data_IF_214362325782
#
_entry.id   IF_214362325782
#
_cell.length_a   1.000
_cell.length_b   1.000
_cell.length_c   1.000
_cell.angle_alpha   90.00
_cell.angle_beta   90.00
_cell.angle_gamma   90.00
#
_symmetry.space_group_name_H-M   'P 1'
#
loop_
_entity.id
_entity.type
_entity.pdbx_description
1 polymer ?
#
# COMPACT_ATOMS: atom_id res chain seq x y z
N UNK A 1 24.18 -5.01 24.36
CA UNK A 1 22.56 -5.27 25.03
C UNK A 1 22.30 -5.81 23.10
N UNK A 2 21.64 -6.87 23.46
CA UNK A 2 21.25 -8.10 22.99
C UNK A 2 19.44 -7.23 22.17
N UNK A 3 19.22 -6.55 21.74
CA UNK A 3 17.81 -5.87 21.08
C UNK A 3 17.40 -6.51 20.37
N UNK A 4 16.41 -7.52 20.54
CA UNK A 4 15.66 -8.04 19.76
C UNK A 4 14.84 -7.26 18.31
N UNK A 5 15.71 -6.50 17.36
CA UNK A 5 15.18 -5.99 16.16
C UNK A 5 13.96 -6.33 15.41
N UNK A 6 12.88 -6.49 15.24
CA UNK A 6 11.63 -6.42 14.41
C UNK A 6 11.66 -5.46 13.52
N UNK A 7 11.18 -5.64 11.84
CA UNK A 7 10.93 -4.81 11.31
C UNK A 7 9.89 -4.21 11.45
N UNK A 8 8.87 -4.68 11.78
CA UNK A 8 7.36 -4.07 11.87
C UNK A 8 6.79 -4.71 13.34
N UNK A 9 6.01 -3.28 13.58
CA UNK A 9 4.98 -4.08 14.48
C UNK A 9 3.89 -4.99 13.81
N UNK A 10 3.03 -6.42 15.02
CA UNK A 10 2.41 -7.12 14.82
C UNK A 10 1.38 -7.65 15.96
N UNK A 11 0.04 -7.76 15.84
CA UNK A 11 -0.25 -8.38 17.04
C UNK A 11 0.21 -9.45 17.78
N UNK A 12 0.44 -10.44 16.56
CA UNK A 12 1.35 -11.51 17.48
C UNK A 12 2.76 -11.29 18.31
N UNK A 13 4.01 -10.17 17.67
CA UNK A 13 4.37 -9.26 18.29
C UNK A 13 4.41 -8.77 19.29
N UNK A 14 3.48 -7.73 19.75
CA UNK A 14 2.79 -7.42 20.48
C UNK A 14 2.37 -8.91 22.27
N UNK A 15 2.25 -9.65 21.71
CA UNK A 15 2.03 -11.02 22.78
C UNK A 15 2.92 -11.44 23.15
N UNK A 16 4.26 -11.48 22.30
CA UNK A 16 5.40 -11.93 22.75
C UNK A 16 6.33 -10.63 23.50
N UNK A 17 5.92 -9.63 23.28
CA UNK A 17 6.53 -8.67 23.96
C UNK A 17 5.45 -8.69 25.12
N UNK A 18 4.42 -8.41 25.95
CA UNK A 18 4.03 -8.38 26.81
C UNK A 18 4.33 -9.55 27.68
N UNK A 19 4.46 -10.55 27.03
CA UNK A 19 4.79 -12.07 27.97
C UNK A 19 6.39 -11.70 28.51
N UNK A 20 7.29 -11.45 27.61
CA UNK A 20 8.33 -10.98 28.25
C UNK A 20 8.88 -10.17 29.22
N UNK A 21 7.92 -8.81 28.59
CA UNK A 21 8.09 -7.39 29.39
C UNK A 21 6.86 -7.11 30.38
N UNK A 22 5.91 -8.02 30.58
CA UNK A 22 4.84 -7.67 31.13
C UNK A 22 4.13 -6.49 30.86
N UNK A 23 4.24 -5.21 30.26
CA UNK A 23 3.81 -4.19 29.90
C UNK A 23 4.54 -3.43 28.86
N UNK A 24 3.89 -2.47 28.19
CA UNK A 24 4.26 -2.10 26.76
C UNK A 24 3.79 -0.45 27.13
N UNK A 25 5.15 0.68 27.40
CA UNK A 25 4.60 1.91 27.28
C UNK A 25 5.53 2.47 26.04
N UNK A 26 4.35 3.91 25.79
CA UNK A 26 4.88 4.86 24.80
C UNK A 26 6.07 4.42 24.81
N UNK A 27 6.92 5.02 23.30
CA UNK A 27 7.61 5.29 23.09
C UNK A 27 8.12 6.86 22.87
N UNK A 28 8.88 7.40 23.79
CA UNK A 28 8.85 9.22 24.49
C UNK A 28 9.96 9.52 23.11
N UNK A 29 10.73 8.79 22.14
CA UNK A 29 11.64 9.61 21.00
C UNK A 29 10.55 9.45 19.93
N UNK A 30 11.01 10.58 18.98
CA UNK A 30 10.46 11.04 17.98
C UNK A 30 11.12 10.05 16.91
N UNK A 31 10.51 9.42 15.75
CA UNK A 31 11.25 9.13 14.40
C UNK A 31 12.56 9.82 14.51
N UNK A 32 12.49 11.34 14.12
CA UNK A 32 13.74 12.65 14.22
C UNK A 32 14.47 12.26 15.18
N UNK A 33 14.67 11.63 16.31
CA UNK A 33 15.30 11.96 17.16
C UNK A 33 15.82 10.63 17.29
N UNK A 34 15.37 9.48 17.03
CA UNK A 34 16.06 8.21 16.67
C UNK A 34 16.98 8.26 15.67
N UNK A 35 16.59 8.76 14.36
CA UNK A 35 17.81 8.92 13.31
C UNK A 35 18.97 9.69 13.62
N UNK A 36 18.70 10.48 14.08
CA UNK A 36 19.80 11.79 15.00
C UNK A 36 20.43 10.84 15.87
N UNK A 37 20.48 10.42 16.73
CA UNK A 37 20.62 9.43 17.63
C UNK A 37 21.53 8.53 16.85
N UNK A 38 20.81 8.03 15.84
CA UNK A 38 22.02 7.00 14.82
C UNK A 38 22.87 7.79 14.35
N UNK A 39 22.67 9.14 13.46
CA UNK A 39 23.49 9.28 12.44
C UNK A 39 24.57 9.99 13.83
N UNK A 40 24.53 10.48 14.99
CA UNK A 40 25.53 10.82 15.87
C UNK A 40 26.68 9.79 16.36
N UNK A 41 25.84 8.66 16.62
CA UNK A 41 26.90 6.98 16.78
C UNK A 41 27.69 7.02 15.49
N UNK A 42 27.25 7.12 14.14
CA UNK A 42 27.65 7.22 13.09
C UNK A 42 29.32 7.94 12.66
N UNK A 43 28.52 9.17 12.73
CA UNK A 43 29.65 10.22 12.76
C UNK A 43 30.49 10.17 14.05
N UNK A 44 29.89 9.52 14.88
CA UNK A 44 31.41 9.24 16.00
C UNK A 44 32.23 8.00 15.42
N UNK A 45 31.49 7.01 14.73
CA UNK A 45 32.20 5.95 13.98
C UNK A 45 33.08 6.63 13.43
N UNK A 46 32.92 7.56 11.82
CA UNK A 46 33.34 8.15 11.09
C UNK A 46 34.92 8.62 11.71
N UNK A 47 34.56 9.93 12.88
CA UNK A 47 35.63 10.27 13.77
C UNK A 47 36.69 9.85 13.91
N UNK A 48 35.91 8.70 14.92
CA UNK A 48 37.18 7.63 14.99
C UNK A 48 38.12 7.32 14.07
N UNK A 49 37.82 6.72 12.47
CA UNK A 49 38.24 5.87 11.97
C UNK A 49 39.45 7.23 11.01
N UNK A 50 38.42 8.42 10.91
CA UNK A 50 39.67 9.53 10.22
C UNK A 50 40.63 9.76 11.40
N UNK A 51 40.58 9.79 12.83
CA UNK A 51 41.61 9.66 13.45
C UNK A 51 42.73 9.08 13.89
N UNK A 52 42.30 7.34 13.31
CA UNK A 52 43.15 6.26 12.98
C UNK A 52 43.62 6.34 12.04
N UNK A 53 42.75 7.19 10.99
CA UNK A 53 43.43 6.99 9.71
C UNK A 53 45.20 8.20 9.64
N UNK A 54 44.74 9.21 10.40
CA UNK A 54 45.60 10.71 9.93
C UNK A 54 46.97 9.98 10.65
N UNK A 55 46.33 9.17 12.54
CA UNK A 55 47.73 8.49 12.81
C UNK A 55 48.63 7.38 11.79
N UNK A 56 47.67 6.69 11.10
CA UNK A 56 48.41 6.13 10.32
C UNK A 56 49.64 6.64 9.30
N UNK A 57 48.74 7.70 8.96
CA UNK A 57 49.75 8.67 7.89
C UNK A 57 50.80 9.07 8.41
N UNK A 58 50.81 10.09 10.07
CA UNK A 58 51.78 10.18 10.63
C UNK A 58 52.92 9.43 11.19
N UNK A 59 52.38 7.81 11.56
CA UNK A 59 53.47 7.26 11.50
C UNK A 59 54.02 6.68 10.02
N UNK A 60 53.54 6.72 9.06
CA UNK A 60 54.13 6.44 7.64
C UNK A 60 54.97 7.30 7.06
N UNK A 61 54.89 8.80 7.73
CA UNK A 61 55.20 10.43 7.27
C UNK A 61 56.75 10.18 8.27
N UNK A 62 56.44 9.20 9.64
CA UNK A 62 57.78 9.49 10.17
C UNK A 62 58.93 8.43 9.43
N UNK A 63 58.54 7.45 9.21
CA UNK A 63 59.08 6.30 9.17
C UNK A 63 59.22 6.80 7.40
N UNK A 64 58.95 7.55 6.40
CA UNK A 64 59.54 8.27 5.57
C UNK A 64 60.54 9.35 5.34
N UNK A 65 60.36 9.82 6.22
CA UNK A 65 61.30 10.65 6.68
C UNK A 65 62.84 10.52 6.88
N UNK A 66 63.00 8.92 7.51
CA UNK A 66 64.08 8.24 8.26
C UNK A 66 65.02 8.20 6.30
N UNK A 67 63.89 8.00 5.75
CA UNK A 67 64.52 7.60 4.50
C UNK A 67 64.97 9.04 3.46
N UNK A 68 66.19 8.83 3.13
CA UNK A 68 66.50 10.21 1.74
C UNK A 68 65.92 9.59 1.05
N UNK A 69 64.68 11.31 0.58
CA UNK A 69 64.20 10.62 -0.85
C UNK A 69 64.92 10.76 -2.31
N UNK A 70 64.50 9.39 -3.01
CA UNK A 70 65.09 9.16 -4.27
C UNK A 70 66.05 8.12 -4.42
N UNK A 71 66.74 7.42 -3.13
CA UNK A 71 67.59 6.61 -2.87
C UNK A 71 66.57 5.33 -3.48
N UNK A 72 67.72 4.80 -4.60
CA UNK A 72 67.35 3.02 -4.70
C UNK A 72 67.76 2.02 -3.86
N UNK A 73 66.80 1.11 -3.92
CA UNK A 73 66.80 -0.08 -2.96
C UNK A 73 68.23 -0.40 -3.35
N UNK A 74 69.65 -1.09 -2.76
CA UNK A 74 70.38 -1.43 -3.65
C UNK A 74 70.98 -2.92 -3.16
N UNK A 75 70.50 -3.52 -4.34
CA UNK A 75 70.39 -5.01 -4.02
C UNK A 75 71.43 -5.69 -4.20
N UNK A 76 71.77 -6.42 -3.32
CA UNK A 76 73.26 -7.23 -2.79
C UNK A 76 73.93 -6.08 -1.79
N UNK A 77 73.38 -5.46 -1.22
CA UNK A 77 73.81 -4.72 -0.70
C UNK A 77 73.84 -5.04 1.36
N UNK A 78 74.46 -4.94 2.56
CA UNK A 78 74.17 -5.22 3.35
C UNK A 78 72.92 -4.46 3.94
N UNK A 79 72.20 -3.68 3.06
CA UNK A 79 71.32 -2.73 3.88
C UNK A 79 70.29 -3.05 3.37
N UNK A 80 70.57 -4.01 2.34
CA UNK A 80 68.95 -4.06 1.35
C UNK A 80 68.02 -4.63 2.39
N UNK A 81 67.79 -5.45 3.27
CA UNK A 81 66.85 -6.34 4.04
C UNK A 81 66.19 -5.02 4.83
N UNK A 82 67.22 -4.51 5.65
CA UNK A 82 66.40 -3.19 5.94
C UNK A 82 65.33 -1.92 5.51
N UNK A 83 65.99 -1.45 4.05
CA UNK A 83 65.36 -0.96 3.13
C UNK A 83 63.90 -1.39 2.34
N UNK A 84 63.97 -2.93 1.98
CA UNK A 84 62.83 -3.47 1.92
C UNK A 84 61.65 -3.53 3.22
N UNK A 85 61.79 -4.25 4.01
CA UNK A 85 61.20 -4.32 5.34
C UNK A 85 60.86 -2.50 5.76
N UNK A 86 61.55 -1.19 5.69
CA UNK A 86 61.01 -0.03 5.91
C UNK A 86 59.79 0.24 4.56
N UNK A 87 60.50 0.12 3.36
CA UNK A 87 59.50 0.12 2.36
C UNK A 87 58.01 -0.50 2.32
N UNK A 88 58.18 -1.68 2.69
CA UNK A 88 56.94 -2.25 3.08
C UNK A 88 56.03 -2.14 4.09
N UNK A 89 56.78 -1.58 4.84
CA UNK A 89 55.86 -0.99 6.61
C UNK A 89 55.48 0.22 6.05
N UNK A 90 56.08 1.40 5.05
CA UNK A 90 55.26 2.05 4.05
C UNK A 90 54.39 2.10 3.64
N UNK A 91 54.13 1.35 2.81
CA UNK A 91 53.15 0.52 1.94
C UNK A 91 51.96 0.20 2.56
N UNK A 92 52.26 -0.75 4.06
CA UNK A 92 50.98 -1.43 4.64
C UNK A 92 50.79 -0.24 5.01
N UNK A 93 51.35 0.91 5.64
CA UNK A 93 50.61 2.34 6.70
C UNK A 93 49.79 2.91 5.67
N UNK A 94 50.16 3.00 4.73
CA UNK A 94 49.56 3.99 3.67
C UNK A 94 47.84 2.93 3.13
N UNK A 95 48.27 1.84 2.85
CA UNK A 95 47.05 0.89 2.68
C UNK A 95 46.00 1.23 3.85
N UNK A 96 46.70 1.14 5.09
CA UNK A 96 45.30 1.21 6.05
C UNK A 96 44.93 2.29 6.34
N UNK A 97 45.87 3.37 6.00
CA UNK A 97 45.41 4.75 6.35
C UNK A 97 43.94 4.83 4.99
N UNK A 98 44.64 4.68 4.07
CA UNK A 98 43.53 4.59 2.55
C UNK A 98 41.90 3.85 2.96
N UNK A 99 42.47 2.58 3.62
CA UNK A 99 41.19 2.32 4.01
C UNK A 99 40.17 2.38 5.17
N UNK A 100 41.04 3.00 6.22
CA UNK A 100 40.21 3.89 7.30
C UNK A 100 39.98 5.38 7.09
N UNK A 101 40.22 5.87 5.87
CA UNK A 101 39.82 7.11 5.20
C UNK A 101 38.39 6.52 5.00
N UNK A 102 38.31 5.63 3.86
CA UNK A 102 37.26 5.11 3.08
C UNK A 102 36.58 4.92 4.18
N UNK A 103 36.71 4.17 4.79
CA UNK A 103 35.68 3.86 5.78
C UNK A 103 35.28 4.71 6.95
N UNK A 104 36.12 5.67 6.99
CA UNK A 104 34.99 7.11 7.89
C UNK A 104 34.34 7.80 6.75
N UNK A 105 34.56 7.90 5.74
CA UNK A 105 33.87 8.78 4.83
C UNK A 105 32.22 7.41 4.30
N UNK A 106 32.76 6.04 4.22
CA UNK A 106 31.28 5.13 4.57
C UNK A 106 30.52 5.26 5.43
N UNK A 107 30.93 5.72 6.85
CA UNK A 107 30.28 6.35 7.92
C UNK A 107 29.37 7.30 8.19
N UNK A 108 30.32 8.58 7.78
CA UNK A 108 29.85 9.99 6.85
C UNK A 108 28.57 10.23 6.54
N UNK A 109 28.44 9.16 5.02
CA UNK A 109 27.30 8.93 4.08
C UNK A 109 26.24 7.89 5.00
N UNK A 110 26.49 7.46 5.68
CA UNK A 110 25.78 6.55 6.44
C UNK A 110 24.96 7.39 7.65
N UNK A 111 25.27 8.67 7.90
CA UNK A 111 25.14 9.81 9.01
C UNK A 111 23.72 10.45 8.22
N UNK A 112 24.93 10.97 7.48
CA UNK A 112 24.06 11.61 6.40
C UNK A 112 21.94 10.83 6.22
N UNK A 113 22.59 9.41 5.18
CA UNK A 113 21.38 8.81 4.47
C UNK A 113 20.60 8.98 5.87
N UNK A 114 20.63 8.89 7.58
CA UNK A 114 19.80 8.53 8.25
C UNK A 114 19.35 9.90 9.06
N UNK A 115 19.75 11.03 8.73
CA UNK A 115 18.99 12.00 8.71
C UNK A 115 17.93 12.26 7.67
N UNK A 116 18.38 12.18 6.32
CA UNK A 116 17.38 12.10 4.66
C UNK A 116 15.90 11.42 5.00
N UNK A 117 16.61 10.33 5.75
CA UNK A 117 15.03 9.11 5.92
C UNK A 117 14.38 9.87 6.96
N UNK A 118 14.54 10.39 8.03
CA UNK A 118 13.65 10.92 8.77
C UNK A 118 12.97 11.93 8.14
N UNK A 119 13.52 12.91 7.20
CA UNK A 119 13.32 14.05 6.45
C UNK A 119 12.34 13.13 5.46
N UNK A 120 12.45 12.30 4.94
CA UNK A 120 11.90 11.69 3.73
C UNK A 120 10.12 10.63 4.16
N UNK A 121 10.63 10.40 5.62
CA UNK A 121 9.43 9.58 6.12
C UNK A 121 8.46 10.52 6.59
N UNK A 122 8.95 11.39 7.23
CA UNK A 122 7.37 13.04 7.10
C UNK A 122 7.15 13.63 6.56
N UNK A 123 7.59 13.52 4.93
CA UNK A 123 7.07 13.94 4.16
C UNK A 123 5.27 13.57 3.38
N UNK A 124 4.29 14.78 3.83
CA UNK A 124 3.28 14.68 4.18
C UNK A 124 2.72 13.48 2.37
N UNK A 125 2.89 13.76 1.69
CA UNK A 125 3.14 12.59 0.44
C UNK A 125 3.39 11.26 0.59
N UNK A 126 4.51 11.19 1.56
CA UNK A 126 4.69 9.93 1.74
C UNK A 126 3.97 9.26 2.79
N UNK A 127 3.28 10.05 3.61
CA UNK A 127 2.44 9.88 5.29
C UNK A 127 1.15 9.45 4.38
N UNK A 128 0.69 10.12 3.49
CA UNK A 128 -0.56 9.79 2.66
C UNK A 128 -0.94 8.50 2.20
N UNK A 129 0.50 7.88 1.23
CA UNK A 129 0.48 7.18 0.71
C UNK A 129 0.54 5.85 1.58
N UNK A 130 0.87 5.85 2.83
CA UNK A 130 1.02 5.11 3.80
C UNK A 130 0.03 4.77 4.25
N UNK A 131 -1.08 5.98 4.54
CA UNK A 131 -2.58 6.19 4.72
C UNK A 131 -3.57 5.24 4.34
N UNK A 132 -3.22 5.26 2.78
CA UNK A 132 -3.86 4.73 1.95
C UNK A 132 -3.80 3.30 1.89
N UNK A 133 -2.16 2.51 2.15
CA UNK A 133 -2.32 1.45 2.69
C UNK A 133 -2.61 0.84 3.49
N UNK A 134 -2.89 1.20 4.45
CA UNK A 134 -3.45 1.12 5.81
C UNK A 134 -5.00 0.78 5.92
N UNK A 135 -5.71 1.75 5.19
CA UNK A 135 -6.75 1.81 4.96
C UNK A 135 -7.20 1.04 3.88
N UNK A 136 -6.68 0.58 3.00
CA UNK A 136 -6.76 -0.90 2.12
C UNK A 136 -6.59 -2.23 3.14
N UNK A 137 -5.75 -2.39 4.39
CA UNK A 137 -5.81 -3.65 4.58
C UNK A 137 -6.63 -3.49 5.75
N UNK A 138 -7.12 -2.43 6.33
CA UNK A 138 -8.28 -2.06 7.02
C UNK A 138 -9.74 -2.76 6.46
N UNK A 139 -9.81 -2.71 5.28
CA UNK A 139 -11.02 -3.27 4.86
C UNK A 139 -10.91 -4.16 4.29
N UNK A 140 -9.61 -4.74 4.35
CA UNK A 140 -9.07 -6.61 3.85
C UNK A 140 -9.19 -7.26 5.49
N UNK A 141 -9.10 -6.33 6.71
CA UNK A 141 -9.20 -7.11 7.77
C UNK A 141 -11.04 -6.94 8.14
N UNK A 142 -11.78 -5.97 7.75
CA UNK A 142 -12.87 -6.27 8.03
C UNK A 142 -13.93 -6.71 7.13
N UNK A 143 -13.87 -7.11 5.75
CA UNK A 143 -14.61 -7.54 4.93
C UNK A 143 -14.36 -9.10 5.62
N UNK A 144 -12.76 -9.74 5.89
CA UNK A 144 -12.32 -10.68 6.59
C UNK A 144 -13.39 -11.32 7.88
N UNK A 145 -13.79 -10.37 8.44
CA UNK A 145 -14.34 -10.40 9.93
C UNK A 145 -15.91 -10.50 9.35
N UNK A 146 -16.26 -9.97 8.43
CA UNK A 146 -17.98 -9.60 7.93
C UNK A 146 -18.46 -11.18 7.20
N UNK A 147 -17.22 -11.61 6.31
CA UNK A 147 -17.05 -13.03 5.57
C UNK A 147 -17.19 -14.35 6.82
N UNK A 148 -16.53 -13.81 8.21
CA UNK A 148 -16.24 -15.31 8.82
C UNK A 148 -17.73 -14.85 9.77
N UNK A 149 -18.83 -13.82 10.06
CA UNK A 149 -19.69 -13.76 10.48
C UNK A 149 -21.29 -14.13 10.14
N UNK A 150 -20.28 -13.75 8.26
CA UNK A 150 -21.87 -14.81 7.60
C UNK A 150 -21.49 -15.91 7.32
N UNK A 151 -20.44 -16.96 7.90
CA UNK A 151 -20.85 -18.14 7.54
C UNK A 151 -20.93 -18.76 9.53
N UNK A 152 -20.41 -17.77 10.38
CA UNK A 152 -21.02 -18.27 11.78
C UNK A 152 -22.83 -18.61 11.93
N UNK A 153 -23.27 -17.58 11.36
CA UNK A 153 -24.59 -17.27 11.16
C UNK A 153 -25.26 -18.35 10.74
N UNK A 154 -24.50 -19.08 9.64
CA UNK A 154 -25.10 -20.27 8.98
C UNK A 154 -24.94 -21.22 9.81
N UNK A 155 -23.90 -21.46 10.47
CA UNK A 155 -23.39 -22.62 11.15
C UNK A 155 -24.22 -22.67 12.48
N UNK A 156 -24.54 -21.41 12.88
CA UNK A 156 -25.43 -21.34 14.16
C UNK A 156 -26.60 -21.92 13.67
N UNK A 157 -27.31 -22.02 12.64
CA UNK A 157 -28.63 -21.82 12.22
C UNK A 157 -29.04 -23.19 13.05
N UNK A 158 -30.31 -23.22 13.68
CA UNK A 158 -30.69 -24.26 14.05
C UNK A 158 -31.29 -25.35 13.65
N UNK A 159 -31.40 -25.27 12.43
CA UNK A 159 -32.24 -26.09 11.29
C UNK A 159 -30.88 -26.44 10.12
N UNK A 160 -29.61 -26.96 11.14
CA UNK A 160 -28.86 -26.93 10.21
C UNK A 160 -28.77 -28.57 9.73
N UNK A 161 -29.22 -29.39 8.59
CA UNK A 161 -28.82 -30.57 8.09
C UNK A 161 -27.58 -30.95 6.92
N UNK A 162 -27.48 -32.04 7.37
CA UNK A 162 -26.04 -32.58 6.50
C UNK A 162 -25.89 -32.50 5.25
N UNK A 163 -27.26 -32.12 4.58
CA UNK A 163 -26.74 -31.25 3.29
C UNK A 163 -26.73 -29.63 3.02
N UNK A 164 -27.39 -28.86 4.19
CA UNK A 164 -26.91 -27.82 4.28
C UNK A 164 -25.14 -27.62 4.67
N UNK A 165 -24.85 -28.36 6.17
CA UNK A 165 -23.80 -28.53 6.17
C UNK A 165 -22.26 -28.69 4.96
N UNK A 166 -22.76 -29.67 4.31
CA UNK A 166 -22.22 -29.73 2.86
C UNK A 166 -21.80 -28.33 2.13
N UNK A 167 -23.06 -27.96 1.54
CA UNK A 167 -23.49 -26.95 0.56
C UNK A 167 -22.35 -25.89 1.70
N UNK A 168 -22.64 -25.26 3.11
CA UNK A 168 -22.05 -24.73 3.72
C UNK A 168 -20.42 -24.64 3.47
N UNK A 169 -19.83 -26.07 3.79
CA UNK A 169 -18.21 -26.42 3.82
C UNK A 169 -17.60 -26.53 2.81
N UNK A 170 -18.42 -26.23 1.57
CA UNK A 170 -18.50 -26.19 -0.12
C UNK A 170 -17.75 -24.82 -0.10
N UNK A 171 -17.90 -24.20 0.70
CA UNK A 171 -17.96 -22.54 0.03
C UNK A 171 -16.98 -21.81 1.12
N UNK A 172 -17.04 -22.70 2.66
CA UNK A 172 -16.39 -21.79 3.65
C UNK A 172 -14.66 -22.69 3.63
N UNK A 173 -14.57 -23.66 3.09
CA UNK A 173 -13.17 -24.38 2.86
C UNK A 173 -12.66 -24.75 4.11
N UNK A 174 -12.70 -24.69 5.44
CA UNK A 174 -12.65 -25.09 6.60
C UNK A 174 -12.04 -26.28 6.21
N UNK A 175 -10.25 -26.94 6.98
CA UNK A 175 -9.75 -28.00 7.24
C UNK A 175 -9.49 -28.10 8.19
N UNK A 176 -9.29 -29.31 8.71
CA UNK A 176 -8.88 -29.76 10.18
C UNK A 176 -8.27 -31.06 9.82
N UNK A 177 -7.33 -31.56 10.88
CA UNK A 177 -6.62 -32.86 10.99
C UNK A 177 -7.91 -33.82 11.75
N UNK A 178 -8.15 -34.99 11.30
CA UNK A 178 -8.78 -35.86 12.28
C UNK A 178 -8.38 -37.04 12.57
N UNK A 179 -7.66 -37.06 14.13
CA UNK A 179 -6.64 -38.32 14.24
C UNK A 179 -7.68 -39.59 14.77
N UNK A 180 -7.44 -40.51 14.29
CA UNK A 180 -8.36 -41.93 15.04
C UNK A 180 -8.78 -42.06 16.83
N UNK A 181 -7.84 -41.34 17.64
CA UNK A 181 -8.11 -40.86 19.15
C UNK A 181 -9.77 -40.34 19.25
N UNK A 182 -9.98 -39.15 18.19
CA UNK A 182 -10.89 -38.11 18.59
C UNK A 182 -12.25 -38.69 17.80
N UNK A 183 -11.55 -39.10 16.54
CA UNK A 183 -12.94 -39.33 15.28
C UNK A 183 -12.72 -41.09 15.11
N UNK A 184 -13.18 -41.66 15.70
CA UNK A 184 -12.91 -43.31 15.93
C UNK A 184 -13.92 -43.63 14.41
N UNK A 185 -13.51 -44.38 13.04
CA UNK A 185 -13.89 -45.09 11.74
C UNK A 185 -13.71 -46.30 11.77
N UNK A 186 -14.79 -47.08 10.99
CA UNK A 186 -14.60 -47.89 10.64
C UNK A 186 -13.18 -48.78 9.88
N UNK A 187 -13.23 -49.70 9.76
CA UNK A 187 -11.52 -50.02 8.94
C UNK A 187 -11.50 -49.77 7.41
N UNK A 188 -12.89 -50.00 6.95
CA UNK A 188 -13.45 -49.95 5.56
C UNK A 188 -13.31 -48.27 5.13
N UNK A 189 -12.82 -47.51 5.99
CA UNK A 189 -13.24 -46.06 5.43
C UNK A 189 -11.58 -45.50 5.39
N UNK A 190 -10.90 -44.54 4.90
CA UNK A 190 -10.17 -43.58 4.90
C UNK A 190 -9.33 -43.78 6.49
N UNK A 191 -8.12 -44.79 6.87
CA UNK A 191 -7.75 -43.85 7.67
C UNK A 191 -6.68 -42.67 8.24
N UNK A 192 -6.79 -42.14 7.29
CA UNK A 192 -6.26 -41.24 7.11
C UNK A 192 -5.94 -39.57 8.21
N UNK A 193 -5.50 -39.51 8.92
CA UNK A 193 -5.18 -38.45 10.71
C UNK A 193 -4.97 -37.32 9.75
N UNK A 194 -4.77 -36.93 8.60
CA UNK A 194 -3.75 -35.69 7.86
C UNK A 194 -5.06 -34.21 8.19
N UNK A 195 -4.70 -33.47 7.25
CA UNK A 195 -5.87 -32.48 6.99
C UNK A 195 -6.14 -32.72 5.69
N UNK A 196 -7.98 -32.60 6.46
CA UNK A 196 -9.05 -32.51 5.55
C UNK A 196 -9.89 -31.52 5.71
N UNK A 197 -10.39 -31.04 4.45
CA UNK A 197 -11.92 -30.38 4.28
C UNK A 197 -12.93 -30.57 5.20
N UNK A 198 -14.02 -30.27 5.68
CA UNK A 198 -15.02 -30.32 6.66
C UNK A 198 -15.70 -30.84 5.88
N UNK A 199 -16.26 -30.50 4.17
CA UNK A 199 -17.06 -30.95 3.36
C UNK A 199 -16.55 -32.54 2.88
N UNK A 200 -15.13 -33.13 2.67
CA UNK A 200 -15.11 -34.02 2.86
C UNK A 200 -14.88 -34.93 4.08
N UNK A 201 -14.87 -34.68 5.30
CA UNK A 201 -15.17 -35.20 6.59
C UNK A 201 -16.95 -35.78 6.43
N UNK A 202 -17.38 -34.80 6.00
CA UNK A 202 -18.58 -35.05 6.35
C UNK A 202 -19.48 -36.30 5.01
N UNK A 203 -18.35 -36.50 3.90
CA UNK A 203 -18.51 -37.12 3.01
C UNK A 203 -18.66 -38.43 3.38
N UNK A 204 -17.33 -39.00 4.09
CA UNK A 204 -16.92 -40.20 4.21
C UNK A 204 -17.39 -40.55 5.30
N UNK A 205 -18.63 -39.65 6.39
CA UNK A 205 -18.70 -39.75 7.68
C UNK A 205 -17.97 -40.44 8.70
N UNK A 206 -16.80 -38.93 8.48
CA UNK A 206 -15.58 -39.62 9.49
C UNK A 206 -16.17 -38.05 10.78
N UNK A 207 -16.97 -37.29 9.90
CA UNK A 207 -17.82 -36.71 11.68
C UNK A 207 -19.30 -36.85 11.12
N UNK A 208 -19.71 -35.92 12.28
CA UNK A 208 -20.66 -35.71 12.17
C UNK A 208 -21.23 -34.15 12.23
N UNK A 209 -22.91 -33.90 11.73
CA UNK A 209 -23.10 -32.16 11.36
C UNK A 209 -22.74 -31.42 12.66
N UNK A 210 -23.15 -32.28 13.79
CA UNK A 210 -22.34 -31.27 15.05
C UNK A 210 -21.07 -31.13 14.99
N UNK A 211 -20.47 -32.11 15.19
CA UNK A 211 -18.98 -31.66 15.21
C UNK A 211 -18.33 -30.95 14.00
N UNK A 212 -19.11 -30.81 13.17
CA UNK A 212 -18.57 -30.22 11.86
C UNK A 212 -18.99 -28.72 12.26
N UNK A 213 -19.92 -28.66 12.80
CA UNK A 213 -20.57 -27.23 13.11
C UNK A 213 -19.46 -26.31 14.40
N UNK A 214 -19.28 -27.65 15.54
CA UNK A 214 -18.32 -27.00 16.54
C UNK A 214 -17.03 -26.82 15.96
N UNK A 215 -16.54 -27.47 15.12
CA UNK A 215 -15.18 -27.23 14.54
C UNK A 215 -15.42 -25.78 13.72
N UNK A 216 -16.07 -25.50 12.94
CA UNK A 216 -16.61 -24.11 11.81
C UNK A 216 -16.48 -23.58 12.62
N UNK A 217 -17.33 -23.22 13.81
CA UNK A 217 -17.98 -21.88 14.68
C UNK A 217 -16.79 -21.76 15.58
N UNK A 218 -15.75 -22.65 16.02
CA UNK A 218 -14.27 -22.31 16.70
C UNK A 218 -13.34 -21.61 16.09
N UNK A 219 -13.42 -21.89 14.64
CA UNK A 219 -12.59 -21.48 13.67
C UNK A 219 -12.65 -20.23 13.19
N UNK A 220 -14.20 -20.15 12.63
CA UNK A 220 -14.73 -18.70 12.25
C UNK A 220 -14.16 -17.94 13.71
N UNK A 221 -14.63 -17.84 15.07
CA UNK A 221 -14.48 -17.62 16.19
C UNK A 221 -12.95 -16.88 16.57
N UNK A 222 -11.78 -17.76 16.63
CA UNK A 222 -10.69 -17.36 16.25
C UNK A 222 -10.00 -16.56 15.07
N UNK A 223 -10.92 -16.70 13.92
CA UNK A 223 -10.43 -15.64 13.02
C UNK A 223 -10.95 -14.07 13.36
N UNK A 224 -12.45 -14.31 13.52
CA UNK A 224 -12.52 -12.83 14.31
C UNK A 224 -11.86 -12.13 14.80
N UNK A 225 -11.50 -12.82 16.18
CA UNK A 225 -10.78 -12.51 17.02
C UNK A 225 -9.70 -11.81 16.62
N UNK A 226 -8.90 -12.69 15.77
CA UNK A 226 -7.32 -12.60 15.09
C UNK A 226 -7.34 -11.35 14.60
N UNK A 227 -8.83 -11.24 13.50
CA UNK A 227 -8.47 -9.90 12.51
C UNK A 227 -9.08 -8.47 13.62
N UNK A 228 -9.87 -9.04 14.59
CA UNK A 228 -10.14 -7.59 15.17
C UNK A 228 -9.03 -6.81 16.01
N UNK A 229 -8.18 -7.81 16.55
CA UNK A 229 -6.74 -7.12 17.06
C UNK A 229 -5.97 -6.42 15.97
N UNK A 230 -6.13 -7.00 14.62
CA UNK A 230 -5.51 -5.92 13.17
C UNK A 230 -6.45 -4.80 13.11
N UNK A 231 -7.89 -5.00 13.24
CA UNK A 231 -8.86 -3.23 12.99
C UNK A 231 -8.32 -2.85 13.54
N UNK A 232 -7.62 -2.91 15.02
CA UNK A 232 -7.69 -1.93 16.45
C UNK A 232 -6.34 -1.69 16.02
N UNK A 233 -5.57 -2.69 15.87
CA UNK A 233 -3.82 -2.08 15.53
C UNK A 233 -3.93 -1.17 13.98
N UNK A 234 -4.69 -0.84 13.11
CA UNK A 234 -4.59 -0.20 11.91
C UNK A 234 -5.33 1.01 12.12
N UNK A 235 -6.86 1.49 12.86
CA UNK A 235 -7.22 2.04 13.64
C UNK A 235 -6.22 3.23 14.39
N UNK A 236 -5.44 2.43 15.62
CA UNK A 236 -4.30 3.27 15.94
C UNK A 236 -3.37 3.77 14.72
N UNK A 237 -2.94 3.09 14.11
CA UNK A 237 -1.82 3.57 12.86
C UNK A 237 -2.37 4.67 12.38
N UNK A 238 -3.82 4.70 12.32
CA UNK A 238 -4.68 5.79 10.76
C UNK A 238 -4.97 6.90 11.91
N UNK A 239 -4.94 6.91 13.05
CA UNK A 239 -5.28 7.92 14.11
C UNK A 239 -3.66 8.67 13.84
N UNK A 240 -2.74 8.00 14.53
CA UNK A 240 -1.12 8.73 14.48
C UNK A 240 -0.91 9.50 13.24
N UNK A 241 -1.36 8.45 11.92
CA UNK A 241 -0.66 9.07 10.50
C UNK A 241 -1.36 10.17 10.36
N UNK A 242 -3.18 10.42 10.66
CA UNK A 242 -3.45 11.40 9.94
C UNK A 242 -3.00 12.78 11.03
N UNK A 243 -3.14 12.45 12.36
CA UNK A 243 -2.62 13.69 13.25
C UNK A 243 -1.20 14.01 13.00
N UNK A 244 -0.22 13.11 12.45
CA UNK A 244 0.78 13.70 12.61
C UNK A 244 1.16 14.55 10.63
N UNK A 245 -0.20 14.22 9.93
CA UNK A 245 -0.34 14.90 8.32
C UNK A 245 -0.67 16.00 8.56
N UNK A 246 -1.97 16.11 9.22
CA UNK A 246 -2.76 17.13 9.72
C UNK A 246 -1.42 18.28 10.61
N UNK A 247 -0.73 17.83 11.25
CA UNK A 247 0.05 18.83 11.79
C UNK A 247 1.35 19.61 11.09
N UNK A 248 1.48 18.33 9.49
CA UNK A 248 2.76 19.05 8.74
C UNK A 248 1.77 20.09 7.98
N UNK A 249 0.65 20.13 7.87
CA UNK A 249 0.12 21.70 7.11
C UNK A 249 0.31 21.46 5.92
N UNK A 250 1.16 20.40 4.54
CA UNK A 250 1.44 20.73 3.62
C UNK A 250 -0.61 20.33 2.75
N UNK A 251 -0.07 20.72 1.34
CA UNK A 251 -1.19 21.10 0.35
C UNK A 251 -1.99 19.74 0.53
N UNK A 252 -1.44 18.53 0.67
CA UNK A 252 -2.41 17.18 1.06
C UNK A 252 -3.48 17.09 2.41
N UNK A 253 -3.01 18.30 3.00
CA UNK A 253 -4.43 18.24 4.13
C UNK A 253 -5.55 19.08 3.81
N UNK A 254 -5.31 20.13 2.89
CA UNK A 254 -6.11 20.81 2.21
C UNK A 254 -7.06 20.42 0.99
N UNK A 255 -6.93 19.17 1.04
CA UNK A 255 -7.77 18.36 0.03
C UNK A 255 -9.38 19.20 0.15
N UNK A 256 -9.69 19.24 1.19
CA UNK A 256 -11.26 19.81 0.68
C UNK A 256 -11.64 21.05 0.43
N UNK A 257 -10.23 22.19 0.13
CA UNK A 257 -10.20 23.44 -0.88
C UNK A 257 -10.30 23.21 -2.15
N UNK A 258 -9.95 21.79 -2.71
CA UNK A 258 -9.62 21.65 -4.20
C UNK A 258 -11.36 22.05 -4.79
N UNK A 259 -11.25 22.79 -5.79
CA UNK A 259 -12.33 23.19 -6.55
C UNK A 259 -11.96 23.19 -8.31
N UNK A 260 -13.44 22.70 -8.78
CA UNK A 260 -13.23 22.94 -10.76
C UNK A 260 -12.87 24.10 -10.64
N UNK A 261 -12.12 24.46 -12.24
CA UNK A 261 -11.67 25.76 -11.90
C UNK A 261 -9.76 25.66 -11.63
N UNK A 262 -10.00 25.79 -10.21
CA UNK A 262 -8.57 25.90 -9.56
C UNK A 262 -7.44 25.17 -10.75
N UNK A 263 -6.27 25.19 -10.20
CA UNK A 263 -4.49 24.79 -11.06
C UNK A 263 -4.38 23.86 -9.26
N UNK A 264 -3.38 22.99 -10.03
CA UNK A 264 -2.94 22.38 -9.19
C UNK A 264 -1.53 21.81 -9.58
N UNK A 265 -0.27 22.18 -9.23
CA UNK A 265 1.05 21.96 -9.17
C UNK A 265 1.84 20.85 -9.34
N UNK A 266 1.68 20.04 -10.31
CA UNK A 266 2.30 18.47 -10.07
C UNK A 266 3.28 17.96 -11.03
N UNK A 267 4.25 17.66 -10.77
CA UNK A 267 5.51 17.15 -11.56
C UNK A 267 5.92 17.95 -12.48
N UNK A 268 6.30 19.44 -12.20
CA UNK A 268 6.92 20.24 -12.66
C UNK A 268 5.71 21.38 -13.31
N UNK A 269 4.73 21.05 -13.26
CA UNK A 269 3.60 21.63 -14.53
C UNK A 269 2.35 21.93 -13.74
N UNK A 270 1.82 23.19 -13.75
CA UNK A 270 0.42 23.57 -13.39
C UNK A 270 -0.44 23.25 -14.50
N UNK A 271 -1.82 22.29 -13.63
CA UNK A 271 -2.93 21.80 -14.00
C UNK A 271 -4.15 22.47 -14.00
N UNK A 272 -4.56 22.81 -14.78
CA UNK A 272 -6.40 23.17 -14.43
C UNK A 272 -7.28 21.80 -14.08
N UNK A 273 -7.81 22.09 -13.03
CA UNK A 273 -8.81 21.17 -12.45
C UNK A 273 -9.94 21.09 -12.83
N UNK A 274 -10.73 19.77 -13.75
CA UNK A 274 -11.26 19.65 -14.47
C UNK A 274 -13.08 19.60 -13.59
N UNK A 275 -12.68 18.51 -12.78
CA UNK A 275 -13.43 17.71 -11.86
C UNK A 275 -12.61 17.38 -10.94
N UNK A 276 -13.16 17.15 -9.17
CA UNK A 276 -12.98 16.79 -8.13
C UNK A 276 -13.72 16.09 -8.31
N UNK A 277 -12.80 14.21 -7.76
CA UNK A 277 -13.65 13.32 -7.25
C UNK A 277 -13.61 13.07 -5.35
N UNK A 278 -14.76 12.83 -4.86
CA UNK A 278 -14.73 12.38 -3.69
C UNK A 278 -15.07 11.22 -3.43
N UNK A 279 -14.45 10.31 -2.32
CA UNK A 279 -14.94 9.15 -1.65
C UNK A 279 -15.18 9.51 -0.23
N UNK A 280 -16.34 8.87 0.38
CA UNK A 280 -16.05 9.07 1.32
C UNK A 280 -16.19 10.41 2.26
N UNK A 281 -16.24 11.56 1.56
CA UNK A 281 -16.22 13.18 2.06
C UNK A 281 -15.05 13.82 1.91
N UNK A 282 -13.96 13.07 1.79
CA UNK A 282 -12.93 13.14 1.56
C UNK A 282 -12.33 13.38 -0.37
N UNK A 283 -11.41 14.37 -1.18
CA UNK A 283 -11.01 14.05 -2.48
C UNK A 283 -9.92 13.11 -2.21
N UNK A 284 -10.87 12.04 -3.87
CA UNK A 284 -9.41 11.02 -3.85
C UNK A 284 -8.56 11.10 -4.91
N UNK A 285 -8.59 12.21 -5.79
CA UNK A 285 -8.45 12.46 -6.80
C UNK A 285 -8.67 13.53 -7.87
N UNK A 286 -8.17 14.70 -8.41
CA UNK A 286 -8.76 15.16 -9.18
C UNK A 286 -8.39 15.06 -10.70
N UNK A 287 -9.53 15.64 -11.14
CA UNK A 287 -9.27 15.57 -12.99
C UNK A 287 -8.69 16.74 -13.52
N UNK A 288 -7.72 16.15 -14.45
CA UNK A 288 -6.73 17.20 -14.88
C UNK A 288 -6.53 17.07 -16.49
N UNK A 289 -6.01 17.35 -17.54
CA UNK A 289 -5.55 17.32 -18.60
C UNK A 289 -4.58 16.39 -18.47
N UNK A 290 -3.95 15.90 -19.70
CA UNK A 290 -2.69 15.19 -19.33
C UNK A 290 -1.60 16.02 -19.39
N UNK A 291 -0.25 15.48 -18.57
CA UNK A 291 0.75 16.17 -18.57
C UNK A 291 1.29 16.50 -19.81
N UNK A 292 1.86 17.74 -19.66
CA UNK A 292 2.89 18.14 -21.26
C UNK A 292 3.26 17.07 -21.53
N UNK A 293 4.78 16.51 -20.70
CA UNK A 293 5.65 15.46 -21.48
C UNK A 293 4.85 13.83 -22.07
N UNK A 294 3.38 13.98 -21.71
CA UNK A 294 3.23 12.52 -22.34
C UNK A 294 2.78 12.57 -24.13
N UNK A 295 2.80 13.95 -24.08
CA UNK A 295 2.51 13.91 -25.89
C UNK A 295 1.45 13.52 -26.26
N UNK A 296 0.71 13.30 -25.53
CA UNK A 296 -0.78 12.95 -26.21
C UNK A 296 -2.21 13.80 -24.70
N UNK A 297 -2.80 14.45 -26.12
CA UNK A 297 -4.07 15.05 -25.69
C UNK A 297 -4.85 13.88 -24.77
N UNK A 298 -5.62 14.27 -23.80
CA UNK A 298 -6.65 13.60 -22.99
C UNK A 298 -6.65 14.39 -21.42
N UNK A 299 -7.43 13.19 -20.70
CA UNK A 299 -7.71 13.68 -19.21
C UNK A 299 -6.84 12.80 -18.07
N UNK A 300 -6.19 12.77 -17.17
CA UNK A 300 -6.00 11.45 -16.17
C UNK A 300 -6.42 12.06 -14.54
N UNK A 301 -6.23 11.31 -13.56
CA UNK A 301 -6.49 11.66 -11.92
C UNK A 301 -5.33 11.72 -11.47
N UNK A 302 -5.14 12.55 -11.16
CA UNK A 302 -3.76 13.40 -10.29
C UNK A 302 -4.95 13.04 -8.78
N UNK A 303 -3.55 12.54 -7.79
CA UNK A 303 -4.04 11.99 -6.56
C UNK A 303 -3.74 13.12 -5.70
N UNK A 304 -4.00 13.53 -4.18
CA UNK A 304 -3.75 14.28 -3.58
C UNK A 304 -1.76 14.03 -3.38
N UNK A 305 -1.43 13.27 -3.22
CA UNK A 305 0.17 12.86 -3.06
C UNK A 305 1.41 13.06 -4.07
N UNK A 306 0.75 13.65 -5.42
CA UNK A 306 1.22 14.11 -6.56
C UNK A 306 1.24 15.65 -6.79
N UNK A 307 -0.21 16.35 -5.52
CA UNK A 307 0.22 17.51 -5.68
C UNK A 307 1.07 18.07 -4.94
N UNK A 308 1.70 19.41 -5.28
CA UNK A 308 2.44 19.93 -4.21
C UNK A 308 2.22 21.42 -4.06
N UNK A 309 1.05 21.97 -5.06
CA UNK A 309 0.84 23.57 -4.64
C UNK A 309 -0.70 23.86 -4.92
N UNK A 310 -1.45 24.43 -4.76
CA UNK A 310 -2.62 24.72 -5.05
C UNK A 310 -2.98 26.37 -5.17
N UNK A 311 -3.67 26.82 -6.48
CA UNK A 311 -3.99 27.80 -6.63
C UNK A 311 -6.02 27.87 -6.82
N UNK A 312 -6.54 28.59 -5.70
CA UNK A 312 -8.24 28.30 -5.52
C UNK A 312 -8.53 29.03 -7.01
N UNK A 313 -9.98 28.76 -7.97
CA UNK A 313 -10.26 29.61 -9.39
C UNK A 313 -10.66 31.22 -8.69
N UNK A 314 -10.89 31.82 -9.55
CA UNK A 314 -11.80 33.16 -9.75
C UNK A 314 -13.18 32.42 -9.46
N UNK A 315 -14.30 32.80 -8.91
CA UNK A 315 -15.32 32.87 -9.25
C UNK A 315 -16.14 32.42 -10.58
N UNK A 316 -15.70 33.05 -10.92
CA UNK A 316 -16.05 33.30 -13.00
C UNK A 316 -15.52 31.67 -13.19
N UNK A 317 -13.92 31.62 -12.98
CA UNK A 317 -13.54 30.39 -13.26
C UNK A 317 -14.00 28.97 -12.77
N UNK A 318 -14.61 29.44 -11.38
CA UNK A 318 -15.32 27.92 -10.74
C UNK A 318 -16.73 27.53 -11.40
N UNK A 319 -17.30 29.65 -11.88
CA UNK A 319 -18.69 28.81 -12.05
C UNK A 319 -18.47 28.44 -13.73
N UNK A 320 -17.84 28.66 -14.59
CA UNK A 320 -17.32 27.80 -16.03
C UNK A 320 -16.69 26.50 -15.94
N UNK A 321 -16.16 25.75 -14.67
CA UNK A 321 -15.76 25.06 -14.47
C UNK A 321 -16.58 23.87 -14.40
N UNK A 322 -17.94 24.43 -13.25
CA UNK A 322 -18.60 23.84 -12.96
C UNK A 322 -19.75 23.15 -14.00
N UNK A 323 -20.12 24.26 -14.78
CA UNK A 323 -20.88 23.87 -15.92
C UNK A 323 -20.35 23.21 -16.77
N UNK A 324 -18.75 23.17 -17.76
CA UNK A 324 -18.34 22.15 -18.52
C UNK A 324 -18.42 20.88 -17.84
N UNK A 325 -18.12 20.77 -16.40
CA UNK A 325 -18.04 19.97 -15.56
C UNK A 325 -19.40 18.88 -16.14
N UNK A 326 -20.29 19.23 -16.09
CA UNK A 326 -21.52 18.64 -16.21
C UNK A 326 -21.77 17.55 -17.40
N UNK A 327 -22.01 16.81 -17.01
CA UNK A 327 -22.28 15.67 -18.21
C UNK A 327 -23.78 15.81 -18.87
N UNK A 328 -23.38 15.63 -20.33
CA UNK A 328 -24.61 15.78 -20.62
C UNK A 328 -25.95 14.89 -20.13
N UNK A 329 -27.09 15.10 -20.68
CA UNK A 329 -27.99 14.14 -19.70
C UNK A 329 -28.42 12.83 -20.74
N UNK A 330 -28.53 11.83 -19.73
CA UNK A 330 -28.67 10.56 -20.27
C UNK A 330 -30.07 10.72 -20.90
N UNK A 331 -30.39 10.60 -22.08
CA UNK A 331 -31.53 10.44 -22.87
C UNK A 331 -32.11 8.94 -22.73
N UNK A 332 -33.50 8.79 -22.87
CA UNK A 332 -34.59 7.51 -22.65
C UNK A 332 -35.51 7.82 -23.47
N UNK A 333 -35.28 7.23 -24.65
CA UNK A 333 -36.59 7.58 -26.03
C UNK A 333 -36.73 6.12 -26.74
N UNK A 334 -37.87 5.75 -27.32
CA UNK A 334 -38.24 4.54 -27.95
C UNK A 334 -37.35 4.99 -30.03
N UNK A 335 -36.78 3.72 -30.58
CA UNK A 335 -36.44 4.15 -31.57
C UNK A 335 -36.10 2.58 -32.32
N UNK A 336 -36.48 2.60 -33.26
CA UNK A 336 -35.78 1.52 -34.53
C UNK A 336 -34.94 0.77 -34.12
N UNK A 337 -35.16 -0.88 -33.95
CA UNK A 337 -33.61 -1.31 -33.80
C UNK A 337 -33.41 -1.38 -31.90
N UNK A 338 -33.86 -0.38 -31.17
CA UNK A 338 -33.67 -0.03 -29.89
C UNK A 338 -34.10 -1.86 -29.03
N UNK A 339 -33.33 -2.06 -27.88
CA UNK A 339 -33.80 -3.30 -27.09
C UNK A 339 -34.35 -2.73 -26.05
N UNK A 340 -35.22 -3.32 -25.96
CA UNK A 340 -36.47 -2.85 -24.73
C UNK A 340 -36.28 -3.64 -23.84
N UNK A 341 -35.96 -2.76 -22.42
CA UNK A 341 -36.10 -3.50 -20.90
C UNK A 341 -36.34 -2.79 -19.68
N UNK A 342 -36.88 -3.44 -18.56
CA UNK A 342 -37.10 -3.01 -17.37
C UNK A 342 -36.03 -2.31 -17.24
N UNK A 343 -36.18 -1.20 -15.65
CA UNK A 343 -34.87 -1.08 -15.03
C UNK A 343 -33.75 -1.90 -13.98
N UNK A 344 -34.75 -3.48 -13.74
CA UNK A 344 -34.55 -4.23 -12.87
C UNK A 344 -33.59 -4.81 -13.75
N UNK A 345 -34.05 -5.28 -15.12
CA UNK A 345 -33.77 -6.17 -16.14
C UNK A 345 -31.90 -5.55 -16.68
N UNK A 346 -31.84 -3.93 -16.98
CA UNK A 346 -30.82 -3.32 -17.08
C UNK A 346 -29.94 -3.76 -15.74
N UNK A 347 -30.17 -4.00 -14.69
CA UNK A 347 -28.99 -3.51 -13.38
C UNK A 347 -28.90 -4.89 -13.67
N UNK A 348 -29.39 -6.00 -13.73
CA UNK A 348 -29.26 -7.30 -13.41
C UNK A 348 -27.84 -7.81 -14.60
N UNK A 349 -28.10 -7.00 -16.11
CA UNK A 349 -27.10 -7.16 -17.23
C UNK A 349 -25.53 -7.25 -16.20
N UNK A 350 -24.27 -7.78 -16.62
CA UNK A 350 -23.48 -8.06 -16.78
C UNK A 350 -22.46 -6.57 -17.01
N UNK A 351 -21.53 -6.26 -16.28
CA UNK A 351 -21.28 -4.70 -16.20
C UNK A 351 -20.07 -4.71 -17.92
N UNK A 352 -19.73 -5.45 -18.06
CA UNK A 352 -19.37 -5.88 -19.68
C UNK A 352 -19.99 -5.78 -20.80
N UNK A 353 -21.55 -5.87 -20.60
CA UNK A 353 -22.61 -6.62 -21.50
C UNK A 353 -23.30 -4.87 -21.40
N UNK A 354 -23.15 -3.85 -20.70
CA UNK A 354 -23.56 -2.73 -20.86
C UNK A 354 -23.01 -1.54 -20.49
N UNK A 355 -23.01 -0.73 -21.46
CA UNK A 355 -22.24 0.70 -22.15
C UNK A 355 -23.22 1.83 -22.12
N UNK A 356 -22.48 3.24 -21.83
CA UNK A 356 -23.40 4.38 -21.88
C UNK A 356 -22.21 4.98 -22.43
N UNK A 357 -23.18 5.77 -23.67
CA UNK A 357 -22.12 6.10 -24.62
C UNK A 357 -22.63 8.09 -24.95
N UNK A 358 -21.80 8.74 -25.39
CA UNK A 358 -21.68 10.25 -25.63
C UNK A 358 -22.15 10.44 -26.94
N UNK A 359 -22.50 11.21 -27.34
CA UNK A 359 -22.98 12.02 -28.49
C UNK A 359 -22.61 13.63 -28.51
N UNK A 360 -21.77 13.75 -29.06
CA UNK A 360 -21.35 15.44 -29.15
C UNK A 360 -22.63 16.52 -29.60
N UNK A 361 -22.41 17.49 -29.47
CA UNK A 361 -23.53 18.53 -30.27
C UNK A 361 -23.33 18.31 -31.81
N UNK A 362 -24.29 18.66 -32.04
CA UNK A 362 -24.44 18.63 -33.45
C UNK A 362 -25.42 20.08 -33.88
N UNK A 363 -25.25 20.53 -35.15
CA UNK A 363 -26.27 21.35 -35.64
C UNK A 363 -27.97 21.17 -35.31
N UNK A 364 -28.23 20.01 -35.45
CA UNK A 364 -29.90 19.26 -35.14
C UNK A 364 -29.85 19.28 -33.32
N UNK A 365 -29.19 18.64 -32.94
CA UNK A 365 -28.91 18.75 -31.81
C UNK A 365 -27.93 18.99 -30.13
N UNK A 366 -28.20 18.83 -28.96
CA UNK A 366 -27.24 19.40 -28.33
C UNK A 366 -26.80 18.27 -27.97
N UNK A 367 -25.57 17.87 -27.18
CA UNK A 367 -25.02 16.97 -26.79
C UNK A 367 -25.73 16.00 -25.92
N UNK A 368 -25.44 14.87 -26.12
CA UNK A 368 -26.61 14.04 -24.92
C UNK A 368 -25.52 12.33 -24.63
N UNK A 369 -25.95 11.78 -23.44
CA UNK A 369 -26.27 10.15 -23.70
C UNK A 369 -26.55 9.16 -23.71
N UNK A 370 -26.10 7.90 -24.32
CA UNK A 370 -27.67 7.08 -24.14
C UNK A 370 -26.88 5.52 -23.86
N UNK A 371 -27.86 4.64 -23.74
CA UNK A 371 -27.54 2.92 -23.26
C UNK A 371 -27.40 2.68 -24.50
N UNK A 372 -26.31 1.47 -23.99
CA UNK A 372 -26.43 0.53 -25.20
C UNK A 372 -26.14 -0.89 -24.56
N UNK A 373 -26.42 -2.12 -24.83
CA UNK A 373 -26.19 -3.41 -24.41
C UNK A 373 -25.28 -4.58 -25.60
N UNK A 374 -25.26 -5.46 -25.48
CA UNK A 374 -24.98 -6.58 -26.39
C UNK A 374 -26.40 -7.19 -26.63
N UNK A 375 -26.85 -7.57 -27.93
CA UNK A 375 -27.53 -8.56 -28.38
C UNK A 375 -27.58 -9.65 -28.44
N UNK A 376 -28.73 -10.56 -28.45
CA UNK A 376 -27.67 -12.01 -28.46
C UNK A 376 -27.10 -12.54 -29.81
N UNK A 377 -26.98 -12.09 -30.40
CA UNK A 377 -26.07 -11.83 -31.67
C UNK A 377 -24.60 -11.19 -31.05
N UNK A 378 -24.08 -10.70 -30.29
CA UNK A 378 -23.13 -10.13 -29.99
C UNK A 378 -23.44 -8.47 -30.92
N UNK A 379 -23.95 -8.04 -31.04
CA UNK A 379 -24.22 -6.52 -31.82
C UNK A 379 -24.63 -5.69 -30.57
N UNK A 380 -24.09 -4.68 -30.80
CA UNK A 380 -24.26 -3.48 -29.65
C UNK A 380 -25.49 -2.76 -30.30
N UNK A 381 -26.72 -3.19 -29.22
CA UNK A 381 -27.76 -1.89 -29.83
C UNK A 381 -28.01 -0.98 -28.38
N UNK A 382 -28.93 -0.02 -29.22
CA UNK A 382 -29.28 0.90 -28.12
C UNK A 382 -30.56 0.57 -27.26
N UNK A 383 -30.79 1.37 -25.98
CA UNK A 383 -31.74 0.52 -24.95
C UNK A 383 -32.75 1.57 -24.64
N UNK A 384 -33.68 1.14 -24.62
CA UNK A 384 -35.06 1.66 -23.68
C UNK A 384 -35.52 1.41 -22.91
N UNK A 385 -35.62 1.93 -21.48
CA UNK A 385 -36.02 1.67 -20.26
C UNK A 385 -37.41 1.81 -20.26
N UNK A 386 -38.17 0.62 -20.43
CA UNK A 386 -39.30 0.85 -20.61
C UNK A 386 -40.77 1.86 -19.35
N UNK A 387 -39.94 1.19 -18.14
CA UNK A 387 -40.58 1.81 -17.08
C UNK A 387 -39.66 2.97 -16.12
N UNK A 388 -38.71 3.76 -17.22
CA UNK A 388 -38.05 5.24 -16.93
C UNK A 388 -38.93 5.89 -17.63
N UNK A 389 -38.44 7.27 -17.29
CA UNK A 389 -39.63 8.41 -17.99
C UNK A 389 -39.03 8.96 -19.06
N UNK A 390 -39.83 9.38 -20.15
CA UNK A 390 -38.84 9.42 -21.41
C UNK A 390 -38.08 10.96 -21.25
N UNK A 391 -36.98 10.42 -21.56
CA UNK A 391 -35.95 11.76 -21.62
C UNK A 391 -35.51 12.20 -23.39
N UNK A 392 -35.76 13.24 -23.96
CA UNK A 392 -35.76 13.43 -25.20
C UNK A 392 -34.35 13.85 -25.75
N UNK A 393 -33.84 13.73 -26.76
CA UNK A 393 -32.53 14.20 -27.32
C UNK A 393 -32.72 16.00 -27.04
N UNK A 394 -31.64 16.48 -26.23
CA UNK A 394 -31.72 17.63 -26.06
C UNK A 394 -31.46 18.89 -27.32
N UNK A 395 -32.84 19.79 -28.09
CA UNK A 395 -33.17 20.56 -28.71
C UNK A 395 -31.89 21.57 -28.57
N UNK A 396 -31.12 22.27 -29.72
CA UNK A 396 -30.21 23.25 -30.06
C UNK A 396 -30.71 24.68 -29.78
#
# INVERSE_FOLDING_TARGET
QALFVAPAWTPGREDVLLSLAGEIEDEDSTLAERQEARAERFTGYSGKRASESAQALDEVERLAAMIPPGQPILVGHHSERRARRDAQRIENGMKRAVMLFERAEYWEERARSALLHAKYKERPDVRWRRIKKIEADLRKAEKTIAQSQKYLTMWRAESLDLNMAKLISSHDHISACFPLDTYPRPAEKSQYEGSRSLWSALDDDIITTEQAREIAIRCHERQIQHQQRWVNHYQNRLIYERAMLDESGGVVTRTQDFEPGGQVFSRGEWLTIIRVNKSNGAVSSVTTPNYSFLGYSGTMKVTPDRITDYKAPSAEEAAVASQAAKRPPVVNYPGEGFREMTKAQWAALPRDCKAVRSVEEAEDHGAYRYRRTMDNNFRLVNVYITDMKITEIPQK
#
